data_IF_566296905409
#
_entry.id   IF_566296905409
#
_cell.length_a   1.000
_cell.length_b   1.000
_cell.length_c   1.000
_cell.angle_alpha   90.00
_cell.angle_beta   90.00
_cell.angle_gamma   90.00
#
_symmetry.space_group_name_H-M   'P 1'
#
loop_
_entity.id
_entity.type
_entity.pdbx_description
1 polymer ?
#
# COMPACT_ATOMS: atom_id res chain seq x y z
N UNK A 1 -14.97 1.67 8.35
CA UNK A 1 -13.81 0.45 7.79
C UNK A 1 -12.28 1.45 7.29
N UNK A 2 -11.47 1.34 7.64
CA UNK A 2 -10.01 1.73 6.67
C UNK A 2 -10.46 1.02 5.07
N UNK A 3 -9.73 1.46 4.46
CA UNK A 3 -9.78 1.20 3.12
C UNK A 3 -8.04 0.38 2.82
N UNK A 4 -8.62 -0.92 2.67
CA UNK A 4 -7.14 -1.60 3.10
C UNK A 4 -6.96 -1.86 1.67
N UNK A 5 -5.25 -1.61 1.29
CA UNK A 5 -4.52 -2.21 0.10
C UNK A 5 -3.32 -3.00 0.70
N UNK A 6 -2.85 -3.80 -0.21
CA UNK A 6 -1.59 -4.34 -0.07
C UNK A 6 -0.63 -4.65 -1.25
N UNK A 7 0.46 -4.22 -1.22
CA UNK A 7 1.54 -4.22 -1.87
C UNK A 7 2.12 -5.14 -1.99
N UNK A 8 2.43 -6.48 -3.20
CA UNK A 8 2.54 -7.41 -3.50
C UNK A 8 4.22 -7.18 -3.86
N UNK A 9 5.07 -7.26 -3.71
CA UNK A 9 6.60 -7.48 -4.69
C UNK A 9 7.76 -8.43 -4.05
N UNK A 10 8.40 -8.93 -5.49
CA UNK A 10 9.60 -10.02 -5.10
C UNK A 10 10.64 -9.80 -4.56
N UNK A 11 10.69 -7.95 -4.25
CA UNK A 11 11.89 -7.55 -3.62
C UNK A 11 11.69 -7.06 -2.38
N UNK A 12 12.60 -6.38 -1.27
CA UNK A 12 12.32 -5.81 -0.13
C UNK A 12 12.28 -4.13 -0.87
N UNK A 13 11.05 -3.69 -0.31
CA UNK A 13 11.17 -1.79 -0.86
C UNK A 13 12.51 -1.09 -0.31
N UNK A 14 13.53 -0.74 -1.19
CA UNK A 14 14.30 0.30 -0.43
C UNK A 14 13.96 1.55 -0.57
N UNK A 15 14.82 2.33 -0.11
CA UNK A 15 14.42 3.82 0.30
C UNK A 15 13.74 5.07 -0.69
N UNK A 16 14.81 4.44 -1.75
CA UNK A 16 14.85 5.11 -3.23
C UNK A 16 12.91 4.37 -3.81
N UNK A 17 12.63 3.61 -3.76
CA UNK A 17 11.19 3.20 -4.20
C UNK A 17 10.18 3.61 -3.11
N UNK A 18 10.90 3.50 -1.78
CA UNK A 18 9.91 3.93 -0.38
C UNK A 18 9.34 5.70 -1.25
N UNK A 19 10.96 6.65 -1.36
CA UNK A 19 10.47 7.65 -1.50
C UNK A 19 10.24 8.48 -2.50
N UNK A 20 10.52 7.54 -3.83
CA UNK A 20 9.24 7.83 -4.81
C UNK A 20 7.80 7.70 -5.10
N UNK A 21 7.21 6.31 -4.17
CA UNK A 21 5.87 6.35 -3.64
C UNK A 21 5.10 7.37 -3.23
N UNK A 22 6.24 7.93 -1.76
CA UNK A 22 5.36 8.91 -0.99
C UNK A 22 5.42 10.45 -2.23
N UNK A 23 6.64 10.65 -3.03
CA UNK A 23 6.57 11.76 -3.61
C UNK A 23 5.63 11.92 -4.91
N UNK A 24 4.67 10.12 -5.26
CA UNK A 24 3.49 10.04 -5.78
C UNK A 24 2.33 10.30 -5.19
N UNK A 25 2.47 9.98 -3.82
CA UNK A 25 0.92 10.13 -2.95
C UNK A 25 1.16 11.47 -3.12
N UNK A 26 1.76 12.53 -3.05
CA UNK A 26 1.75 13.89 -2.58
C UNK A 26 2.64 14.56 -2.40
N UNK A 27 3.60 15.72 -3.02
CA UNK A 27 4.37 16.69 -2.38
C UNK A 27 4.25 17.70 -1.62
N UNK A 28 2.79 17.37 -1.15
CA UNK A 28 2.53 18.33 0.11
C UNK A 28 2.18 17.72 0.95
N UNK A 29 2.24 16.41 1.38
CA UNK A 29 1.85 15.58 1.99
C UNK A 29 2.88 15.18 3.20
N UNK A 30 2.45 15.68 4.42
CA UNK A 30 3.39 15.62 5.47
C UNK A 30 3.48 13.97 5.76
N UNK A 31 4.86 13.73 5.66
CA UNK A 31 5.39 12.54 6.04
C UNK A 31 5.68 12.20 7.69
N UNK A 32 5.23 11.34 8.34
CA UNK A 32 5.76 10.86 9.86
C UNK A 32 5.69 9.33 9.52
N UNK A 33 7.30 8.96 10.03
CA UNK A 33 7.72 7.48 10.45
C UNK A 33 8.82 7.37 10.03
N UNK A 34 9.90 6.19 10.81
CA UNK A 34 9.64 5.49 11.68
C UNK A 34 10.34 5.45 12.98
N UNK A 35 9.47 5.14 14.02
CA UNK A 35 10.46 4.89 15.57
C UNK A 35 9.73 3.60 15.95
N UNK A 36 9.98 2.95 17.09
CA UNK A 36 9.35 1.71 17.66
C UNK A 36 8.01 0.94 17.55
N UNK A 37 7.21 1.56 16.67
CA UNK A 37 6.00 1.22 15.92
C UNK A 37 6.00 1.00 14.69
N UNK A 38 6.70 0.98 13.65
CA UNK A 38 6.76 0.40 12.46
C UNK A 38 6.14 0.68 11.08
N UNK A 39 5.36 2.22 11.50
CA UNK A 39 4.34 2.54 10.69
C UNK A 39 4.67 3.87 10.40
N UNK A 40 4.83 4.06 8.54
CA UNK A 40 4.32 5.44 7.95
C UNK A 40 3.37 6.12 7.72
N UNK A 41 3.12 7.06 8.51
CA UNK A 41 1.80 8.13 8.07
C UNK A 41 1.97 9.05 7.05
N UNK A 42 1.36 9.17 6.17
CA UNK A 42 0.68 10.58 5.23
C UNK A 42 -0.13 11.20 5.98
N UNK A 43 0.23 12.56 6.57
CA UNK A 43 -1.11 13.64 6.90
C UNK A 43 -1.41 14.76 5.99
N UNK A 44 -2.82 15.13 6.09
CA UNK A 44 -2.94 16.84 5.92
C UNK A 44 -1.29 17.71 5.65
N UNK A 45 -1.02 18.42 4.75
CA UNK A 45 -0.44 19.51 5.10
C UNK A 45 0.03 20.85 6.23
N UNK A 46 -1.55 20.59 7.14
CA UNK A 46 -1.01 21.30 8.04
C UNK A 46 -0.69 20.60 9.14
N UNK A 47 -0.62 19.17 9.21
CA UNK A 47 -0.36 18.32 10.13
C UNK A 47 -1.34 17.98 10.86
N UNK A 48 -2.54 18.08 10.58
CA UNK A 48 -3.73 18.02 11.56
C UNK A 48 -4.30 16.15 11.39
N UNK A 49 -4.57 15.88 10.36
CA UNK A 49 -5.09 14.88 9.47
C UNK A 49 -4.43 13.40 9.06
N UNK A 50 -3.93 12.36 9.97
CA UNK A 50 -3.62 11.29 9.20
C UNK A 50 -4.63 11.15 8.24
N UNK A 51 -4.14 10.96 6.60
CA UNK A 51 -4.82 10.19 5.53
C UNK A 51 -4.44 9.23 4.95
N UNK A 52 -2.99 8.47 5.31
CA UNK A 52 -2.81 6.96 4.72
C UNK A 52 -1.66 6.80 6.11
N UNK A 53 -1.89 5.61 6.53
CA UNK A 53 -0.37 4.82 7.07
C UNK A 53 -0.51 3.30 5.92
N UNK A 54 1.38 3.79 6.27
CA UNK A 54 1.45 2.32 5.88
C UNK A 54 2.47 1.86 6.10
N UNK A 55 2.19 0.25 7.01
CA UNK A 55 2.75 -0.47 7.79
C UNK A 55 4.45 -0.99 7.23
N UNK A 56 5.16 -1.41 7.89
CA UNK A 56 7.01 -2.20 7.53
C UNK A 56 6.19 -3.21 6.82
N UNK A 57 7.87 -3.24 5.93
CA UNK A 57 7.48 -4.47 4.64
C UNK A 57 7.39 -5.77 5.59
N UNK A 58 6.65 -6.41 5.24
CA UNK A 58 6.83 -8.03 6.05
C UNK A 58 6.90 -9.02 5.04
N UNK A 59 8.00 -9.97 4.99
CA UNK A 59 8.17 -10.99 4.22
C UNK A 59 7.58 -12.46 4.61
N UNK A 60 6.33 -12.55 3.68
CA UNK A 60 5.74 -14.04 3.48
C UNK A 60 6.30 -14.91 2.83
N UNK A 61 6.73 -15.98 3.97
CA UNK A 61 7.36 -17.19 3.32
C UNK A 61 7.04 -18.56 3.33
N UNK A 62 5.80 -18.35 3.27
CA UNK A 62 4.75 -19.73 3.73
C UNK A 62 4.23 -19.94 1.97
N UNK A 63 4.07 -20.89 1.49
CA UNK A 63 2.94 -21.28 0.25
C UNK A 63 2.29 -20.94 0.85
N UNK A 64 1.27 -20.86 0.18
CA UNK A 64 -0.33 -20.42 -0.50
C UNK A 64 -1.17 -19.47 1.25
N UNK A 65 -0.11 -19.04 1.47
CA UNK A 65 -0.92 -17.76 2.80
C UNK A 65 -1.40 -16.68 2.06
N UNK A 66 -0.72 -16.28 1.09
CA UNK A 66 -1.41 -14.98 0.17
C UNK A 66 -2.75 -15.40 -0.44
N UNK A 67 -3.31 -16.38 -0.67
CA UNK A 67 -4.21 -17.08 -1.26
C UNK A 67 -5.25 -17.07 -0.17
N UNK A 68 -5.00 -17.66 1.41
CA UNK A 68 -5.16 -17.56 2.20
C UNK A 68 -5.97 -16.05 3.07
N UNK A 69 -5.06 -15.37 3.02
CA UNK A 69 -5.46 -14.18 3.44
C UNK A 69 -6.02 -13.25 2.00
N UNK A 70 -5.70 -12.92 1.03
CA UNK A 70 -6.17 -12.26 0.06
C UNK A 70 -6.95 -13.07 -0.93
N UNK A 71 -7.10 -13.77 -0.77
CA UNK A 71 -7.84 -14.57 -1.70
C UNK A 71 -7.18 -15.41 -3.11
N UNK A 72 -8.32 -16.17 -3.81
CA UNK A 72 -7.30 -16.37 -5.08
C UNK A 72 -7.04 -15.70 -6.12
N UNK A 73 -6.98 -14.32 -6.03
CA UNK A 73 -6.35 -13.41 -7.26
C UNK A 73 -5.06 -13.24 -6.69
N UNK A 74 -4.60 -13.61 -5.93
CA UNK A 74 -2.88 -13.37 -5.99
C UNK A 74 -2.01 -15.14 -5.43
N UNK A 75 -3.28 -16.32 -5.45
CA UNK A 75 -2.88 -17.30 -5.70
C UNK A 75 -1.25 -18.30 -6.57
N UNK A 76 -1.77 -16.90 -7.89
CA UNK A 76 -0.54 -17.31 -8.42
C UNK A 76 1.29 -16.68 -8.26
N UNK A 77 0.97 -15.79 -7.20
CA UNK A 77 2.26 -15.74 -6.60
C UNK A 77 2.77 -16.57 -5.60
N UNK A 78 4.14 -17.34 -5.74
CA UNK A 78 4.58 -17.84 -5.15
C UNK A 78 6.07 -17.36 -3.79
N UNK A 79 5.80 -17.49 -2.77
CA UNK A 79 6.99 -17.02 -2.02
C UNK A 79 8.44 -16.92 -2.35
N UNK A 80 9.38 -16.54 -1.86
CA UNK A 80 8.92 -15.40 -1.08
C UNK A 80 8.50 -13.88 -1.42
N UNK A 81 7.38 -13.64 -0.97
CA UNK A 81 6.86 -12.20 -1.69
C UNK A 81 7.19 -11.01 0.02
N UNK A 82 7.16 -10.25 -0.60
CA UNK A 82 7.00 -8.98 0.48
C UNK A 82 6.00 -8.49 -0.01
N UNK A 83 5.01 -8.44 1.82
CA UNK A 83 4.08 -7.46 1.73
C UNK A 83 4.07 -5.96 2.50
N UNK A 84 3.13 -5.13 1.83
CA UNK A 84 3.07 -3.76 2.60
C UNK A 84 1.64 -3.59 2.59
N UNK A 85 1.43 -3.32 4.25
CA UNK A 85 0.38 -2.85 4.03
C UNK A 85 -0.31 -1.45 3.75
N UNK A 86 -1.00 -0.87 3.11
CA UNK A 86 -1.35 0.16 2.90
C UNK A 86 -3.06 0.81 3.10
N UNK A 87 -3.00 1.83 4.43
CA UNK A 87 -4.32 2.27 4.61
C UNK A 87 -5.06 3.51 4.56
N UNK A 88 -5.83 4.01 3.55
CA UNK A 88 -6.52 4.73 3.57
C UNK A 88 -7.34 5.19 5.08
N UNK A 89 -7.51 6.25 5.37
CA UNK A 89 -8.48 6.97 6.40
C UNK A 89 -10.18 6.46 5.69
N UNK A 90 -11.24 6.76 6.06
CA UNK A 90 -12.43 6.71 5.50
C UNK A 90 -12.55 8.60 5.57
N UNK A 91 -11.85 9.23 6.13
CA UNK A 91 -12.36 10.70 6.05
C UNK A 91 -11.21 11.64 6.36
N UNK A 92 -10.97 13.03 5.16
CA UNK A 92 -12.17 13.44 4.36
C UNK A 92 -12.51 11.89 3.51
N UNK A 93 -13.62 12.64 2.61
CA UNK A 93 -13.70 11.83 1.19
C UNK A 93 -12.77 12.31 0.21
N UNK A 94 -12.20 11.42 -0.13
CA UNK A 94 -10.86 11.40 -0.96
C UNK A 94 -9.61 10.53 -0.35
N UNK A 95 -8.79 10.48 0.92
CA UNK A 95 -8.38 10.23 1.56
C UNK A 95 -7.49 8.84 0.97
N UNK A 96 -8.65 7.84 0.18
CA UNK A 96 -7.90 7.11 -0.87
C UNK A 96 -7.17 6.99 -1.72
N UNK A 97 -7.31 8.91 -2.43
CA UNK A 97 -6.26 8.96 -3.60
C UNK A 97 -4.94 8.98 -3.05
N UNK A 98 -4.41 9.85 -2.08
CA UNK A 98 -2.52 9.01 -1.89
C UNK A 98 -2.60 8.11 -1.66
N UNK A 99 -2.99 7.22 -0.59
CA UNK A 99 -3.22 5.58 -0.83
C UNK A 99 -2.83 5.07 -1.87
N UNK A 100 -3.74 5.15 -3.01
CA UNK A 100 -3.73 4.57 -4.07
C UNK A 100 -2.59 5.03 -5.08
N UNK A 101 -1.99 6.04 -5.15
CA UNK A 101 -0.84 6.65 -5.38
C UNK A 101 0.09 6.21 -4.98
N UNK A 102 0.39 5.74 -4.03
CA UNK A 102 1.45 5.41 -2.73
C UNK A 102 1.90 3.50 -3.48
N UNK A 103 0.51 3.44 -3.51
CA UNK A 103 0.58 1.79 -3.70
C UNK A 103 1.14 1.70 -5.37
N UNK A 104 0.23 2.07 -6.18
CA UNK A 104 0.50 1.81 -7.52
C UNK A 104 2.42 2.40 -8.23
N UNK A 105 2.70 3.20 -7.55
CA UNK A 105 4.08 3.61 -7.78
C UNK A 105 5.57 2.87 -7.29
N UNK A 106 4.86 2.46 -6.04
CA UNK A 106 5.56 1.47 -5.16
C UNK A 106 5.39 -0.08 -5.92
N UNK A 107 4.75 -0.33 -6.64
CA UNK A 107 4.31 -1.76 -7.13
C UNK A 107 4.72 -1.54 -8.91
N UNK A 108 5.09 -0.47 -9.33
CA UNK A 108 5.40 0.11 -10.66
C UNK A 108 6.68 -0.41 -10.65
N UNK A 109 7.34 0.49 -9.62
CA UNK A 109 8.73 0.55 -9.35
C UNK A 109 9.60 -0.93 -8.86
N UNK A 110 8.97 -1.38 -8.58
CA UNK A 110 9.10 -2.99 -7.94
C UNK A 110 8.52 -4.22 -8.85
N UNK A 111 7.81 -3.63 -9.86
CA UNK A 111 7.55 -4.86 -10.85
C UNK A 111 6.61 -5.56 -9.95
N UNK A 112 5.94 -5.00 -8.98
CA UNK A 112 4.64 -5.86 -8.31
C UNK A 112 3.67 -5.70 -8.39
N UNK A 113 2.35 -6.23 -7.89
CA UNK A 113 0.84 -6.19 -7.92
C UNK A 113 0.34 -5.20 -6.38
N UNK A 114 -1.20 -4.82 -6.83
CA UNK A 114 -1.83 -4.65 -5.69
C UNK A 114 -3.24 -4.86 -5.39
N UNK A 115 -2.51 -5.50 -4.74
CA UNK A 115 -4.55 -6.14 -3.76
C UNK A 115 -5.22 -5.08 -3.20
N UNK A 116 -6.72 -5.08 -3.34
CA UNK A 116 -7.73 -4.04 -2.22
C UNK A 116 -8.87 -4.66 -2.27
N UNK A 117 -8.91 -4.90 -1.00
CA UNK A 117 -10.24 -5.08 -0.17
C UNK A 117 -11.56 -4.72 -1.19
N UNK A 118 -11.89 -2.82 -1.11
CA UNK A 118 -12.44 -2.06 -1.68
C UNK A 118 -12.94 -2.22 -3.45
N UNK A 119 -13.68 -2.83 -4.06
CA UNK A 119 -14.40 -2.96 -5.54
C UNK A 119 -13.74 -1.66 -6.23
N UNK A 120 -14.32 -0.92 -5.47
CA UNK A 120 -14.51 0.61 -5.82
C UNK A 120 -13.12 1.16 -6.13
N UNK A 121 -11.83 0.70 -5.45
CA UNK A 121 -10.64 0.73 -5.58
C UNK A 121 -9.93 0.14 -6.98
N UNK A 122 -10.20 -0.90 -6.95
CA UNK A 122 -9.78 -1.94 -8.37
C UNK A 122 -10.59 -1.19 -9.42
N UNK A 123 -11.72 -0.47 -9.34
CA UNK A 123 -12.14 0.16 -10.96
C UNK A 123 -11.40 1.30 -10.64
N UNK A 124 -11.10 2.31 -9.91
CA UNK A 124 -10.30 3.40 -10.01
C UNK A 124 -8.77 3.12 -10.34
N UNK A 125 -8.24 2.17 -9.42
CA UNK A 125 -6.83 1.72 -9.72
C UNK A 125 -6.65 1.70 -11.23
N UNK A 126 -7.80 0.92 -12.23
CA UNK A 126 -7.62 -0.03 -13.27
C UNK A 126 -6.72 -1.37 -13.06
N UNK A 127 -7.04 -1.89 -11.67
CA UNK A 127 -6.66 -3.19 -10.99
C UNK A 127 -8.18 -4.21 -11.45
N UNK A 128 -8.02 -5.07 -12.12
CA UNK A 128 -8.93 -5.88 -12.76
C UNK A 128 -9.66 -6.55 -11.55
N UNK A 129 -11.22 -6.02 -11.75
CA UNK A 129 -12.21 -6.98 -11.05
C UNK A 129 -12.27 -8.19 -11.78
N UNK A 130 -12.28 -9.12 -11.10
CA UNK A 130 -12.55 -10.71 -11.29
C UNK A 130 -12.78 -11.69 -10.65
#
# INVERSE_FOLDING_TARGET
MSKDMVVLVRQAPDEEAVAGALVAAGEELLVTGFGDGGVLRLSEPDGGRVLVSVDAPMLVETPGELERLLGPEVAHLEPPVWWIEVRASEEPDGAEVPALRFAAELSLRLDGEVWADDPAYKKRAGLKSR
#
